data_IF_476973189046
#
_entry.id   IF_476973189046
#
_cell.length_a   1.000
_cell.length_b   1.000
_cell.length_c   1.000
_cell.angle_alpha   90.00
_cell.angle_beta   90.00
_cell.angle_gamma   90.00
#
_symmetry.space_group_name_H-M   'P 1'
#
loop_
_entity.id
_entity.type
_entity.pdbx_description
1 polymer ?
#
# COMPACT_ATOMS: atom_id res chain seq x y z
N UNK A 1 18.38 4.22 -2.75
CA UNK A 1 18.15 5.60 -3.79
C UNK A 1 17.78 6.64 -2.76
N UNK A 2 18.85 7.69 -2.49
CA UNK A 2 18.16 8.46 -2.14
C UNK A 2 18.23 9.53 -2.86
N UNK A 3 17.31 9.88 -3.42
CA UNK A 3 16.74 11.27 -4.41
C UNK A 3 16.04 12.22 -3.59
N UNK A 4 15.86 13.76 -3.63
CA UNK A 4 15.57 14.58 -2.88
C UNK A 4 16.00 15.39 -1.56
N UNK A 5 17.15 14.91 -1.12
CA UNK A 5 17.59 15.56 -0.22
C UNK A 5 18.54 17.42 -0.31
N UNK A 6 18.94 17.21 -2.02
CA UNK A 6 19.75 18.17 -2.79
C UNK A 6 18.48 19.46 -3.10
N UNK A 7 18.70 20.22 -2.61
CA UNK A 7 17.76 21.40 -2.26
C UNK A 7 16.78 21.92 -1.42
N UNK A 8 16.82 23.50 -1.02
CA UNK A 8 16.18 24.09 0.12
C UNK A 8 17.02 23.86 1.46
N UNK A 9 18.02 24.31 1.43
CA UNK A 9 18.83 25.01 2.46
C UNK A 9 17.95 26.14 3.30
N UNK A 10 17.15 26.29 4.34
CA UNK A 10 16.34 27.25 4.69
C UNK A 10 14.92 27.44 4.36
N UNK A 11 13.87 26.97 5.05
CA UNK A 11 13.20 27.70 5.87
C UNK A 11 12.23 26.37 6.86
N UNK A 12 12.39 27.44 7.96
CA UNK A 12 11.48 26.45 8.90
C UNK A 12 10.26 25.92 8.72
N UNK A 13 9.77 24.61 9.18
CA UNK A 13 8.60 24.71 9.73
C UNK A 13 8.79 22.88 10.09
N UNK A 14 8.83 22.93 11.69
CA UNK A 14 8.24 21.26 12.55
C UNK A 14 8.11 20.21 11.60
N UNK A 15 8.95 19.42 11.39
CA UNK A 15 8.43 17.68 10.95
C UNK A 15 7.21 17.97 11.58
N UNK A 16 6.36 17.32 10.28
CA UNK A 16 5.08 17.28 10.46
C UNK A 16 5.36 15.38 11.22
N UNK A 17 5.72 15.49 12.28
CA UNK A 17 5.38 14.22 13.04
C UNK A 17 4.42 13.55 12.91
N UNK A 18 3.20 14.10 12.78
CA UNK A 18 1.73 13.84 12.24
C UNK A 18 1.56 13.04 11.44
N UNK A 19 2.37 13.28 10.30
CA UNK A 19 2.50 12.09 9.31
C UNK A 19 3.64 11.14 9.12
N UNK A 20 3.65 9.78 9.09
CA UNK A 20 4.29 8.76 9.07
C UNK A 20 4.11 7.65 7.78
N UNK A 21 4.83 7.67 6.52
CA UNK A 21 5.04 6.86 5.53
C UNK A 21 5.88 5.36 5.62
N UNK A 22 4.53 4.22 5.70
CA UNK A 22 4.81 2.95 6.69
C UNK A 22 5.97 2.32 5.53
N UNK A 23 5.70 3.00 4.45
CA UNK A 23 6.58 2.13 3.39
C UNK A 23 7.97 2.55 2.94
N UNK A 24 8.48 3.92 3.42
CA UNK A 24 9.59 4.12 3.83
C UNK A 24 10.19 4.56 4.88
N UNK A 25 9.32 4.42 6.17
CA UNK A 25 9.47 4.15 7.18
C UNK A 25 9.66 5.81 7.85
N UNK A 26 9.70 6.44 7.19
CA UNK A 26 9.91 7.82 7.50
C UNK A 26 8.81 8.86 7.94
N UNK A 27 8.74 9.62 8.48
CA UNK A 27 8.24 11.42 8.59
C UNK A 27 7.89 12.03 7.51
N UNK A 28 6.77 12.90 7.54
CA UNK A 28 6.47 13.96 6.55
C UNK A 28 5.42 13.87 5.35
N UNK A 29 5.03 12.71 5.34
CA UNK A 29 4.14 12.10 4.44
C UNK A 29 3.53 10.90 4.71
N UNK A 30 1.90 10.88 4.94
CA UNK A 30 1.18 9.09 4.61
C UNK A 30 1.52 8.71 3.66
N UNK A 31 1.48 7.32 4.09
CA UNK A 31 1.38 6.26 3.38
C UNK A 31 0.65 6.03 2.03
N UNK A 32 -0.64 6.77 1.84
CA UNK A 32 -1.32 7.17 0.71
C UNK A 32 -1.11 8.47 -0.01
N UNK A 33 -0.11 9.14 0.61
CA UNK A 33 0.55 10.45 -0.49
C UNK A 33 1.63 9.93 -1.05
N UNK A 34 2.33 8.74 -0.72
CA UNK A 34 3.23 8.01 -1.30
C UNK A 34 3.46 7.93 -2.61
N UNK A 35 4.00 8.83 -3.21
CA UNK A 35 4.15 9.15 -4.68
C UNK A 35 4.42 7.76 -5.36
N UNK A 36 6.03 7.67 -5.22
CA UNK A 36 6.67 5.95 -5.36
C UNK A 36 5.98 4.61 -5.07
N UNK A 37 4.98 4.89 -4.13
CA UNK A 37 4.31 3.64 -3.82
C UNK A 37 3.24 3.95 -5.09
N UNK A 38 2.51 4.68 -4.97
CA UNK A 38 1.43 4.93 -6.28
C UNK A 38 2.46 4.48 -7.53
N UNK A 39 3.74 5.11 -7.99
CA UNK A 39 4.13 4.46 -9.19
C UNK A 39 4.04 3.04 -9.22
N UNK A 40 4.71 2.60 -8.28
CA UNK A 40 5.20 0.88 -7.79
C UNK A 40 3.85 0.26 -8.59
N UNK A 41 3.24 0.59 -7.74
CA UNK A 41 1.37 -0.72 -7.63
C UNK A 41 0.79 0.21 -9.38
N UNK A 42 1.19 1.11 -9.86
CA UNK A 42 0.82 1.28 -11.29
C UNK A 42 1.60 0.61 -12.30
N UNK A 43 2.76 0.63 -12.04
CA UNK A 43 3.92 0.16 -12.97
C UNK A 43 3.14 -1.22 -12.78
N UNK A 44 2.83 -2.06 -11.79
CA UNK A 44 2.83 -3.57 -11.59
C UNK A 44 1.55 -4.00 -12.39
N UNK A 45 0.73 -2.92 -12.12
CA UNK A 45 -0.78 -3.12 -12.81
C UNK A 45 -0.52 -3.21 -14.46
N UNK A 46 0.18 -2.24 -15.08
CA UNK A 46 0.52 -1.99 -16.22
C UNK A 46 1.47 -3.57 -16.60
N UNK A 47 2.12 -4.03 -15.91
CA UNK A 47 3.12 -5.12 -16.18
C UNK A 47 2.23 -6.40 -15.83
N UNK A 48 0.72 -6.27 -15.27
CA UNK A 48 0.00 -7.49 -15.62
C UNK A 48 0.43 -8.56 -14.82
N UNK A 49 1.24 -8.20 -13.19
CA UNK A 49 1.90 -9.05 -12.25
C UNK A 49 1.43 -9.12 -11.21
N UNK A 50 -0.28 -8.61 -11.15
CA UNK A 50 -1.29 -9.01 -10.07
C UNK A 50 -2.06 -10.24 -9.99
N UNK A 51 -1.91 -10.96 -10.73
CA UNK A 51 -2.63 -12.23 -11.63
C UNK A 51 -2.61 -13.21 -9.96
N UNK A 52 -1.36 -13.49 -9.19
CA UNK A 52 -1.24 -14.28 -8.41
C UNK A 52 -2.02 -14.04 -7.14
N UNK A 53 -2.48 -12.34 -7.82
CA UNK A 53 -2.72 -11.93 -5.76
C UNK A 53 -4.64 -11.88 -6.06
N UNK A 54 -4.91 -11.74 -7.30
CA UNK A 54 -6.38 -12.03 -7.45
C UNK A 54 -6.83 -13.35 -7.43
N UNK A 55 -5.99 -13.89 -7.71
CA UNK A 55 -6.11 -16.05 -7.48
C UNK A 55 -6.17 -16.23 -5.91
N UNK A 56 -4.96 -15.63 -4.96
CA UNK A 56 -5.27 -16.40 -4.02
C UNK A 56 -6.83 -15.27 -2.90
N UNK A 57 -6.69 -13.73 -3.63
CA UNK A 57 -8.46 -13.49 -2.42
C UNK A 57 -9.26 -14.39 -3.17
N UNK A 58 -9.40 -14.93 -4.10
CA UNK A 58 -10.35 -15.55 -4.96
C UNK A 58 -10.61 -16.99 -4.13
N UNK A 59 -9.40 -17.50 -3.91
CA UNK A 59 -9.32 -19.05 -2.83
C UNK A 59 -10.36 -18.41 -1.00
N UNK A 60 -9.28 -17.88 -0.93
CA UNK A 60 -9.04 -17.08 0.56
C UNK A 60 -11.53 -16.93 1.05
N UNK A 61 -11.36 -16.06 -0.34
CA UNK A 61 -13.37 -15.86 -0.52
C UNK A 61 -14.12 -17.09 -1.01
N UNK A 62 -13.57 -18.10 -1.27
CA UNK A 62 -14.12 -19.20 -1.54
C UNK A 62 -14.46 -20.41 -0.41
N UNK A 63 -13.27 -20.16 0.59
CA UNK A 63 -12.71 -21.07 1.78
C UNK A 63 -14.06 -20.47 2.59
N UNK A 64 -14.32 -18.96 2.86
CA UNK A 64 -15.55 -18.31 3.97
C UNK A 64 -16.51 -18.53 3.65
N UNK A 65 -16.82 -18.53 2.27
CA UNK A 65 -18.47 -19.05 1.94
C UNK A 65 -18.78 -20.26 1.92
N UNK A 66 -17.51 -21.03 2.22
CA UNK A 66 -18.02 -22.22 2.70
C UNK A 66 -18.28 -22.73 4.17
N UNK A 67 -18.04 -21.70 4.79
CA UNK A 67 -18.07 -21.65 6.25
C UNK A 67 -19.38 -21.33 6.59
N UNK A 68 -20.15 -21.07 5.63
CA UNK A 68 -21.06 -19.78 6.21
C UNK A 68 -22.37 -21.12 5.28
N UNK A 69 -21.97 -21.73 4.46
CA UNK A 69 -23.31 -22.98 4.15
C UNK A 69 -23.61 -23.63 5.06
N UNK A 70 -22.97 -23.86 5.67
CA UNK A 70 -22.53 -25.44 6.56
C UNK A 70 -23.90 -25.03 8.36
N UNK A 71 -24.08 -23.10 8.23
CA UNK A 71 -25.05 -22.93 9.65
C UNK A 71 -26.29 -22.97 9.25
N UNK A 72 -26.35 -23.17 8.05
CA UNK A 72 -28.35 -22.88 7.66
C UNK A 72 -29.17 -24.46 7.46
N UNK A 73 -28.21 -25.72 8.33
CA UNK A 73 -29.08 -26.93 8.34
C UNK A 73 -29.21 -27.50 9.68
N UNK A 74 -29.05 -26.52 10.45
CA UNK A 74 -29.36 -26.38 11.70
C UNK A 74 -30.77 -25.85 12.71
#
# INVERSE_FOLDING_TARGET
MRLDSLRVVVFNNRCNRDKYCRYHRDYGHDTNDCYNLKNLIEAIIRRGQLANYVRRENQERQGRNREDEGVALH
#
